data_IF_339376808822
#
_entry.id   IF_339376808822
#
_cell.length_a   1.000
_cell.length_b   1.000
_cell.length_c   1.000
_cell.angle_alpha   90.00
_cell.angle_beta   90.00
_cell.angle_gamma   90.00
#
_symmetry.space_group_name_H-M   'P 1'
#
loop_
_entity.id
_entity.type
_entity.pdbx_description
1 polymer ?
#
# COMPACT_ATOMS: atom_id res chain seq x y z
N UNK A 1 -21.38 11.49 -6.36
CA UNK A 1 -20.87 10.43 -5.42
C UNK A 1 -19.64 10.86 -4.82
N UNK A 2 -19.16 10.35 -3.69
CA UNK A 2 -17.73 10.47 -3.24
C UNK A 2 -16.60 9.81 -3.60
N UNK A 3 -15.65 10.39 -3.91
CA UNK A 3 -14.44 9.54 -4.64
C UNK A 3 -13.62 8.74 -3.78
N UNK A 4 -13.72 7.62 -4.05
CA UNK A 4 -13.13 6.56 -3.17
C UNK A 4 -11.78 6.71 -2.68
N UNK A 5 -11.14 6.33 -1.53
CA UNK A 5 -9.77 6.72 -1.22
C UNK A 5 -9.33 5.33 -0.95
N UNK A 6 -8.80 4.80 -1.61
CA UNK A 6 -7.68 3.47 -1.84
C UNK A 6 -6.28 3.88 -1.49
N UNK A 7 -5.96 3.00 -0.85
CA UNK A 7 -4.47 2.40 -0.08
C UNK A 7 -3.88 1.55 -0.95
N UNK A 8 -2.60 1.42 -1.10
CA UNK A 8 -1.89 0.70 -2.36
C UNK A 8 -0.44 0.69 -1.48
N UNK A 9 -0.22 -1.12 -0.75
CA UNK A 9 0.76 -1.18 -0.70
C UNK A 9 1.93 -1.30 -1.41
N UNK A 10 2.85 -0.45 -1.63
CA UNK A 10 3.88 0.37 -2.51
C UNK A 10 5.30 -0.38 -1.76
N UNK A 11 5.07 -1.25 -0.85
CA UNK A 11 6.55 -1.66 0.07
C UNK A 11 7.52 -2.24 -1.24
N UNK A 12 6.41 -3.52 -1.80
CA UNK A 12 6.94 -4.48 -2.65
C UNK A 12 7.92 -3.73 -3.71
N UNK A 13 7.33 -2.43 -4.35
CA UNK A 13 7.50 -1.40 -5.40
C UNK A 13 9.08 -0.89 -4.41
N UNK A 14 9.01 -0.27 -3.71
CA UNK A 14 10.24 0.29 -2.81
C UNK A 14 11.57 -0.57 -2.43
N UNK A 15 11.44 -2.23 -2.01
CA UNK A 15 12.46 -2.82 -1.80
C UNK A 15 13.40 -3.66 -2.97
N UNK A 16 12.26 -4.08 -3.57
CA UNK A 16 12.05 -4.94 -4.51
C UNK A 16 12.37 -5.02 -6.15
N UNK A 17 12.84 -5.60 -6.82
CA UNK A 17 13.65 -5.28 -8.60
C UNK A 17 12.52 -6.53 -8.91
N UNK A 18 12.30 -7.76 -8.18
CA UNK A 18 11.43 -8.60 -9.14
C UNK A 18 9.94 -8.07 -9.36
N UNK A 19 9.39 -8.95 -10.07
CA UNK A 19 7.68 -9.52 -10.52
C UNK A 19 7.41 -8.41 -9.66
N UNK A 20 6.89 -8.35 -8.14
CA UNK A 20 5.75 -7.64 -7.30
C UNK A 20 6.40 -6.41 -8.18
N UNK A 21 7.18 -6.14 -7.37
CA UNK A 21 7.68 -4.30 -7.57
C UNK A 21 7.64 -4.36 -9.05
N UNK A 22 7.74 -4.45 -9.82
CA UNK A 22 7.92 -4.22 -11.68
C UNK A 22 6.38 -4.04 -11.56
N UNK A 23 5.19 -4.95 -10.90
CA UNK A 23 3.67 -5.17 -11.43
C UNK A 23 3.10 -4.28 -10.39
N UNK A 24 3.49 -3.53 -9.28
CA UNK A 24 3.25 -2.50 -8.52
C UNK A 24 3.63 -1.17 -9.05
N UNK A 25 4.71 -0.70 -9.60
CA UNK A 25 5.30 0.69 -10.39
C UNK A 25 4.50 0.42 -11.47
N UNK A 26 3.85 -0.37 -12.40
CA UNK A 26 3.55 -0.01 -13.64
C UNK A 26 2.25 0.00 -13.69
N UNK A 27 1.52 -0.74 -12.32
CA UNK A 27 0.29 -0.41 -11.90
C UNK A 27 0.11 0.90 -11.18
N UNK A 28 0.90 1.67 -10.71
CA UNK A 28 0.28 3.35 -10.16
C UNK A 28 0.99 3.84 -11.73
N UNK A 29 2.32 3.75 -12.05
CA UNK A 29 1.97 4.25 -13.35
C UNK A 29 0.69 4.61 -14.27
N UNK A 30 0.20 3.66 -14.36
CA UNK A 30 -1.05 3.48 -15.35
C UNK A 30 -2.05 4.21 -14.81
N UNK A 31 -2.10 4.14 -13.16
CA UNK A 31 -3.46 4.90 -12.01
C UNK A 31 -3.43 5.99 -12.09
N UNK A 32 -2.09 6.69 -12.52
CA UNK A 32 -1.61 8.31 -12.51
C UNK A 32 -2.16 8.95 -13.82
N UNK A 33 -1.77 7.93 -14.93
CA UNK A 33 -2.47 8.53 -16.09
C UNK A 33 -3.59 8.02 -16.60
N UNK A 34 -4.85 7.52 -15.86
CA UNK A 34 -5.74 7.09 -16.23
C UNK A 34 -6.85 7.72 -15.18
N UNK A 35 -6.55 7.59 -14.03
CA UNK A 35 -7.62 7.57 -13.14
C UNK A 35 -7.18 9.23 -12.31
N UNK A 36 -8.22 10.20 -12.31
CA UNK A 36 -8.05 11.23 -11.71
C UNK A 36 -9.38 11.09 -10.59
N UNK A 37 -10.29 10.27 -10.88
CA UNK A 37 -11.64 10.19 -9.89
C UNK A 37 -11.11 9.73 -8.61
N UNK A 38 -10.30 8.63 -8.31
CA UNK A 38 -9.72 8.29 -6.98
C UNK A 38 -8.87 8.86 -6.28
N UNK A 39 -8.83 9.08 -4.91
CA UNK A 39 -7.68 9.33 -3.97
C UNK A 39 -6.96 7.87 -3.73
N UNK A 40 -5.64 8.46 -4.34
CA UNK A 40 -4.86 7.37 -4.18
C UNK A 40 -3.95 7.68 -2.23
N UNK A 41 -3.52 6.89 -1.97
CA UNK A 41 -2.29 6.44 -0.80
C UNK A 41 -1.83 5.18 -0.93
N UNK A 42 -0.39 5.75 -1.65
CA UNK A 42 0.50 4.93 -1.62
C UNK A 42 1.74 4.28 -0.07
N UNK A 43 1.08 3.36 0.21
CA UNK A 43 1.73 3.05 1.84
C UNK A 43 3.38 2.44 1.05
N UNK A 44 3.93 2.66 2.05
CA UNK A 44 5.90 2.39 2.08
C UNK A 44 5.98 2.27 3.18
N UNK A 45 6.25 0.87 3.98
CA UNK A 45 7.22 0.50 4.78
C UNK A 45 8.81 0.95 4.90
N UNK A 46 9.20 0.57 5.54
CA UNK A 46 10.95 1.08 6.18
C UNK A 46 11.54 2.35 5.10
N UNK A 47 10.63 3.27 5.03
CA UNK A 47 10.59 4.53 4.41
C UNK A 47 10.36 5.61 5.69
N UNK A 48 11.18 7.04 5.56
CA UNK A 48 11.14 7.95 6.43
C UNK A 48 10.08 8.77 4.92
N UNK A 49 9.54 9.50 5.88
CA UNK A 49 9.01 10.90 5.61
C UNK A 49 9.57 12.02 5.19
N UNK A 50 10.96 11.94 5.54
CA UNK A 50 12.07 12.74 4.71
C UNK A 50 12.35 12.26 3.81
N UNK A 51 12.48 10.78 3.59
CA UNK A 51 12.77 10.60 2.24
C UNK A 51 12.36 11.63 1.04
N UNK A 52 12.52 11.93 -0.24
CA UNK A 52 12.42 12.41 -1.27
C UNK A 52 11.82 11.34 -2.37
N UNK A 53 10.38 11.26 -1.89
CA UNK A 53 9.95 10.21 -2.83
C UNK A 53 9.33 11.20 -3.92
N UNK A 54 9.04 10.40 -5.04
CA UNK A 54 8.93 11.43 -6.52
C UNK A 54 7.24 11.69 -6.12
N UNK A 55 6.65 13.08 -7.02
CA UNK A 55 5.28 13.02 -6.89
C UNK A 55 5.00 12.15 -8.12
N UNK A 56 3.73 11.45 -7.60
CA UNK A 56 2.77 10.97 -8.91
C UNK A 56 1.84 11.71 -9.64
N UNK A 57 1.06 12.54 -8.68
CA UNK A 57 0.05 13.00 -9.58
C UNK A 57 -0.75 13.87 -8.05
N UNK A 58 -1.77 14.53 -8.65
CA UNK A 58 -2.77 15.16 -7.39
C UNK A 58 -3.77 14.77 -6.53
N UNK A 59 -3.81 13.96 -7.18
CA UNK A 59 -4.69 12.56 -6.50
C UNK A 59 -3.74 11.64 -5.83
N UNK A 60 -2.66 11.65 -5.74
CA UNK A 60 -1.78 10.44 -5.22
C UNK A 60 -0.90 10.90 -3.61
N UNK A 61 -0.81 10.71 -2.41
CA UNK A 61 -0.25 10.53 -1.02
C UNK A 61 0.64 9.46 -0.25
N UNK A 62 1.66 9.81 -0.52
CA UNK A 62 2.84 8.94 0.23
C UNK A 62 2.10 9.05 1.67
N UNK A 63 2.29 7.69 2.34
CA UNK A 63 2.44 7.23 3.74
C UNK A 63 2.88 6.08 4.50
N UNK A 64 3.89 6.96 4.38
CA UNK A 64 5.16 5.59 5.23
C UNK A 64 5.28 5.83 6.04
N UNK A 65 6.37 4.75 6.40
CA UNK A 65 6.83 4.32 8.07
C UNK A 65 7.90 3.73 7.95
N UNK A 66 9.17 4.45 9.41
CA UNK A 66 9.98 3.62 9.43
C UNK A 66 10.32 2.28 9.95
N UNK A 67 9.11 1.70 9.94
CA UNK A 67 9.18 0.38 10.60
C UNK A 67 9.15 -0.84 9.46
N UNK A 68 10.01 -1.45 9.10
CA UNK A 68 10.13 -1.93 8.13
C UNK A 68 9.82 -3.31 7.55
N UNK A 69 9.42 -3.75 6.03
CA UNK A 69 8.32 -4.52 5.76
C UNK A 69 8.50 -5.74 6.65
N UNK A 70 9.76 -6.43 6.89
CA UNK A 70 9.99 -7.86 7.62
C UNK A 70 9.43 -7.82 9.14
N UNK A 71 9.58 -6.36 10.12
CA UNK A 71 8.81 -6.22 11.21
C UNK A 71 7.47 -6.03 10.90
N UNK A 72 6.85 -5.40 10.41
CA UNK A 72 5.23 -5.35 10.28
C UNK A 72 5.13 -6.67 10.07
N UNK A 73 5.23 -7.39 8.95
CA UNK A 73 5.04 -9.01 8.58
C UNK A 73 5.04 -9.54 9.97
N UNK A 74 6.15 -9.35 11.13
CA UNK A 74 6.43 -10.26 12.42
C UNK A 74 5.27 -9.63 13.24
N UNK A 75 5.08 -8.49 13.05
CA UNK A 75 3.94 -7.99 14.24
C UNK A 75 2.14 -8.66 13.95
N UNK A 76 1.70 -8.33 12.30
CA UNK A 76 1.04 -9.05 11.77
C UNK A 76 0.89 -10.18 11.83
N UNK A 77 1.19 -11.35 10.99
CA UNK A 77 1.31 -12.35 11.21
C UNK A 77 2.22 -13.38 12.28
N UNK A 78 2.80 -12.82 12.68
CA UNK A 78 3.70 -13.43 14.01
C UNK A 78 3.30 -13.52 15.18
N UNK A 79 3.04 -12.07 15.50
CA UNK A 79 2.27 -11.61 16.60
C UNK A 79 1.28 -11.11 17.20
N UNK A 80 0.10 -11.73 15.43
CA UNK A 80 -1.28 -11.66 15.92
C UNK A 80 -1.37 -10.02 16.65
N UNK A 81 -1.11 -9.10 16.59
CA UNK A 81 -1.39 -7.49 16.92
C UNK A 81 -2.22 -6.89 15.98
N UNK A 82 -3.47 -6.30 16.42
CA UNK A 82 -4.55 -5.96 16.04
C UNK A 82 -4.23 -5.03 15.22
N UNK A 83 -3.03 -4.09 14.81
CA UNK A 83 -2.58 -2.97 14.77
C UNK A 83 -2.82 -2.26 13.27
N UNK A 84 -3.83 -2.00 12.70
CA UNK A 84 -4.41 -1.72 11.23
C UNK A 84 -3.78 -0.72 10.68
N UNK A 85 -3.39 -1.18 9.51
CA UNK A 85 -2.76 -0.19 8.27
C UNK A 85 -3.15 1.24 8.25
N UNK A 86 -4.48 1.20 8.63
CA UNK A 86 -5.45 2.90 8.58
C UNK A 86 -4.44 3.64 9.94
N UNK A 87 -3.52 2.77 10.61
CA UNK A 87 -2.93 3.60 11.66
C UNK A 87 -2.09 4.66 11.05
N UNK A 88 -1.11 4.30 9.82
CA UNK A 88 -0.57 5.20 8.94
C UNK A 88 -1.01 5.53 7.97
N UNK A 89 -1.89 5.20 7.18
CA UNK A 89 -2.48 5.59 6.10
C UNK A 89 -3.91 6.25 6.29
N UNK A 90 -4.28 6.39 7.46
CA UNK A 90 -5.44 6.83 7.81
C UNK A 90 -6.60 5.97 7.35
N UNK A 91 -7.99 6.81 7.26
CA UNK A 91 -9.09 6.33 6.82
C UNK A 91 -8.96 5.78 5.06
N UNK A 92 -9.48 4.48 4.53
CA UNK A 92 -10.11 4.24 3.62
C UNK A 92 -10.89 3.20 3.23
N UNK A 93 -11.45 3.89 2.14
CA UNK A 93 -12.83 2.38 1.49
C UNK A 93 -12.34 0.99 1.18
N UNK A 94 -11.19 0.95 0.46
CA UNK A 94 -10.37 0.14 -0.07
C UNK A 94 -9.00 -0.15 0.29
N UNK A 95 -8.14 -1.35 0.45
CA UNK A 95 -6.92 -1.56 0.69
C UNK A 95 -6.61 -2.55 -0.09
N UNK A 96 -5.83 -2.42 -1.02
CA UNK A 96 -4.84 -3.20 -2.23
C UNK A 96 -3.58 -3.39 -1.74
N UNK A 97 -3.19 -5.20 -0.88
CA UNK A 97 -2.21 -5.58 -1.06
C UNK A 97 -1.66 -6.22 -2.51
N UNK A 98 -0.55 -5.09 -2.32
CA UNK A 98 0.29 -6.20 -4.07
C UNK A 98 0.77 -7.05 -3.74
N UNK A 99 1.22 -7.73 -2.45
CA UNK A 99 1.95 -8.61 -2.34
C UNK A 99 1.24 -9.85 -1.38
N UNK A 100 2.22 -10.59 -0.99
CA UNK A 100 1.42 -12.21 -0.96
C UNK A 100 0.58 -11.76 0.64
N UNK A 101 0.70 -11.14 1.69
CA UNK A 101 0.05 -10.42 2.50
C UNK A 101 -1.03 -9.36 2.98
N UNK A 102 -1.84 -9.74 3.75
CA UNK A 102 -2.65 -8.49 4.06
C UNK A 102 -2.59 -8.11 5.45
N UNK A 103 -2.23 -6.84 5.77
CA UNK A 103 -2.69 -6.53 7.61
C UNK A 103 -3.80 -6.52 8.02
N UNK A 104 -4.33 -6.24 9.23
CA UNK A 104 -5.13 -6.13 9.95
C UNK A 104 -5.93 -4.89 9.33
N UNK A 105 -7.04 -4.86 8.90
CA UNK A 105 -7.80 -3.23 8.42
C UNK A 105 -9.12 -3.25 9.61
N UNK A 106 -9.00 -1.65 9.30
CA UNK A 106 -10.66 -1.74 10.19
C UNK A 106 -11.88 -1.67 9.48
N UNK A 107 -12.42 -2.43 10.48
CA UNK A 107 -14.23 -3.18 10.86
C UNK A 107 -14.58 -1.82 9.35
N UNK A 108 -15.29 -2.93 8.19
CA UNK A 108 -15.88 -1.96 7.08
C UNK A 108 -14.88 -1.36 5.72
N UNK A 109 -13.28 -1.79 6.06
CA UNK A 109 -12.55 -1.29 4.96
C UNK A 109 -12.87 -2.48 3.86
N UNK A 110 -12.66 -2.36 2.79
CA UNK A 110 -12.36 -3.42 1.71
C UNK A 110 -10.87 -3.82 1.09
N UNK A 111 -11.10 -5.02 1.15
CA UNK A 111 -9.81 -5.39 0.39
C UNK A 111 -9.70 -6.02 -0.37
N UNK A 112 -8.38 -6.03 -1.00
CA UNK A 112 -7.92 -6.75 -2.19
C UNK A 112 -6.66 -7.08 -2.41
N UNK A 113 -6.34 -8.71 -2.34
CA UNK A 113 -5.15 -9.28 -2.09
C UNK A 113 -4.85 -9.54 -3.24
N UNK A 114 -3.58 -9.67 -4.11
CA UNK A 114 -2.77 -9.81 -5.34
C UNK A 114 -1.98 -11.19 -5.26
N UNK A 115 -1.99 -12.21 -5.00
CA UNK A 115 -1.04 -13.65 -5.64
C UNK A 115 -0.96 -14.09 -6.84
N UNK A 116 0.67 -13.43 -7.07
CA UNK A 116 1.17 -14.00 -8.28
C UNK A 116 1.66 -14.76 -8.85
N UNK A 117 2.31 -16.12 -7.87
CA UNK A 117 2.60 -17.45 -8.18
C UNK A 117 1.13 -18.28 -7.75
N UNK A 118 0.69 -19.16 -8.42
CA UNK A 118 -0.52 -20.24 -7.81
C UNK A 118 0.36 -21.57 -8.17
N UNK A 119 1.42 -21.99 -7.46
CA UNK A 119 1.86 -23.21 -7.96
C UNK A 119 1.00 -24.52 -7.92
#
# INVERSE_FOLDING_TARGET
MTQPTIAIDFSAALHQGGGIGRYTRELIRALAQYDSASQYKLFGAGVSPIDSLPPLGPNFEWRTTRVSPVWLLRLWHRLRLPLPIESWTGPVDLFHATDFTLPPLRPGTRSILTVHDLS
#
